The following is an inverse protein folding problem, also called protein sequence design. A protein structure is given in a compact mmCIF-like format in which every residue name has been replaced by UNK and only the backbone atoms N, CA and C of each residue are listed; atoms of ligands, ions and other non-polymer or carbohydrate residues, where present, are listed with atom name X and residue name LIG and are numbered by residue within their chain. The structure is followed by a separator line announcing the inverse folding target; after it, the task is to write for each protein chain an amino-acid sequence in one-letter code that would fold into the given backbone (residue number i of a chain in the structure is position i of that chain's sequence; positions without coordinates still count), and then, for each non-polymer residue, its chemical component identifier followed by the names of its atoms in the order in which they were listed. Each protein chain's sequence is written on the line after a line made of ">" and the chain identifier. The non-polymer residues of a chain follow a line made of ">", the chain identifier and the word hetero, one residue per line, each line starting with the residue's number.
data_IF_929977692834
#
_entry.id   IF_929977692834
#
_cell.length_a   1.000
_cell.length_b   1.000
_cell.length_c   1.000
_cell.angle_alpha   90.00
_cell.angle_beta   90.00
_cell.angle_gamma   90.00
#
_symmetry.space_group_name_H-M   'P 1'
#
loop_
_entity.id
_entity.type
_entity.pdbx_description
1 polymer ?
#
# COMPACT_ATOMS: atom_id res chain seq x y z
N UNK A 1 26.01 -6.32 7.88
CA UNK A 1 25.63 -5.36 8.79
C UNK A 1 25.42 -5.47 10.08
N UNK A 2 25.74 -4.45 10.69
CA UNK A 2 25.66 -4.22 12.25
C UNK A 2 24.59 -3.91 13.23
N UNK A 3 23.94 -3.17 12.28
CA UNK A 3 22.54 -2.63 13.04
C UNK A 3 21.52 -4.16 12.51
N UNK A 4 20.63 -4.33 13.72
CA UNK A 4 20.03 -5.70 13.68
C UNK A 4 18.42 -5.58 13.63
N UNK A 5 17.94 -4.08 14.15
CA UNK A 5 16.58 -3.79 14.38
C UNK A 5 16.13 -3.48 12.71
N UNK A 6 14.97 -3.83 12.91
CA UNK A 6 13.81 -3.22 11.75
C UNK A 6 14.01 -2.01 11.44
N UNK A 7 14.13 -1.47 9.68
CA UNK A 7 14.01 0.07 9.63
C UNK A 7 12.84 0.47 8.69
N UNK A 8 12.01 0.75 9.65
CA UNK A 8 10.19 0.86 9.07
C UNK A 8 9.61 2.37 8.55
N UNK A 9 9.35 2.42 7.63
CA UNK A 9 8.43 3.61 7.36
C UNK A 9 7.31 4.10 8.65
N UNK A 10 7.96 5.47 8.82
CA UNK A 10 6.88 6.35 9.71
C UNK A 10 7.65 5.98 11.27
N UNK A 11 8.76 4.99 11.31
CA UNK A 11 9.80 5.56 12.57
C UNK A 11 9.80 6.25 13.04
N UNK A 12 10.73 6.60 14.14
CA UNK A 12 11.74 8.00 14.65
C UNK A 12 13.03 7.45 14.74
N UNK A 13 14.07 8.26 14.13
CA UNK A 13 15.37 8.08 14.37
C UNK A 13 15.82 9.46 14.85
N UNK A 14 17.13 9.38 15.31
CA UNK A 14 18.05 10.52 15.91
C UNK A 14 19.15 10.45 14.26
N UNK A 15 18.64 11.92 13.49
CA UNK A 15 19.43 11.78 12.37
C UNK A 15 20.49 13.11 12.72
N UNK A 16 21.62 12.49 12.84
CA UNK A 16 22.59 13.90 12.80
C UNK A 16 23.06 14.40 11.44
N UNK A 17 23.01 15.90 10.91
CA UNK A 17 23.63 16.56 10.20
C UNK A 17 24.64 17.38 10.25
N UNK A 18 26.00 16.86 9.91
CA UNK A 18 27.23 18.30 10.42
C UNK A 18 27.42 18.24 11.88
N UNK A 19 27.18 19.04 12.90
CA UNK A 19 27.11 19.21 14.15
C UNK A 19 25.55 18.81 15.00
N UNK A 20 24.76 19.36 13.74
CA UNK A 20 23.23 19.12 14.77
C UNK A 20 22.98 17.78 14.46
N UNK A 21 21.75 17.40 15.89
CA UNK A 21 21.28 15.79 15.89
C UNK A 21 19.57 16.41 16.01
N UNK A 22 18.58 15.92 15.38
CA UNK A 22 17.38 15.66 15.77
C UNK A 22 16.62 14.58 15.21
N UNK A 23 15.30 14.50 15.89
CA UNK A 23 14.70 13.31 15.77
C UNK A 23 13.51 13.57 14.28
N UNK A 24 14.05 12.62 13.83
CA UNK A 24 13.30 12.66 12.64
C UNK A 24 12.23 11.84 12.11
N UNK A 25 10.84 11.94 11.59
CA UNK A 25 10.03 10.23 11.12
C UNK A 25 10.57 10.53 9.75
N UNK A 26 11.18 8.50 9.43
CA UNK A 26 11.36 8.36 8.35
C UNK A 26 10.14 7.74 7.23
N UNK A 27 10.08 8.33 5.98
CA UNK A 27 9.37 7.81 4.57
C UNK A 27 10.30 6.94 3.90
N UNK A 28 9.97 6.03 3.44
CA UNK A 28 11.14 5.23 2.67
C UNK A 28 10.08 5.10 1.38
N UNK A 29 10.71 5.06 0.04
CA UNK A 29 10.26 5.26 -1.11
C UNK A 29 11.60 4.91 -2.56
N UNK A 30 10.59 4.32 -3.07
CA UNK A 30 11.81 3.31 -4.48
C UNK A 30 11.53 3.91 -6.42
N UNK A 31 11.96 4.47 -6.77
CA UNK A 31 11.71 4.60 -8.34
C UNK A 31 10.43 2.47 -8.37
N UNK A 32 9.50 3.14 -9.59
CA UNK A 32 8.85 1.44 -9.73
C UNK A 32 9.52 1.05 -10.56
N UNK A 33 10.37 1.21 -11.28
CA UNK A 33 11.23 0.71 -12.11
C UNK A 33 12.83 0.21 -11.35
N UNK A 34 12.93 -0.17 -11.05
CA UNK A 34 13.94 -0.43 -10.08
C UNK A 34 15.56 -0.49 -11.27
N UNK A 35 15.71 -0.90 -12.12
CA UNK A 35 16.16 -0.87 -13.33
C UNK A 35 17.04 0.56 -14.21
N UNK A 36 16.44 1.94 -14.12
CA UNK A 36 16.67 2.83 -14.49
C UNK A 36 17.29 3.82 -13.48
N UNK A 37 19.08 3.69 -12.81
CA UNK A 37 18.91 4.65 -12.18
C UNK A 37 19.06 5.77 -12.62
N UNK A 38 17.83 6.98 -12.23
CA UNK A 38 17.72 8.49 -12.55
C UNK A 38 17.70 9.23 -11.28
N UNK A 39 18.26 10.02 -11.91
CA UNK A 39 18.33 11.21 -10.27
C UNK A 39 16.81 11.45 -9.44
N UNK A 40 16.44 11.81 -8.22
CA UNK A 40 15.72 12.21 -7.54
C UNK A 40 14.81 13.27 -8.51
N UNK A 41 13.51 13.32 -8.94
CA UNK A 41 12.67 13.69 -9.67
C UNK A 41 11.43 13.86 -9.03
N UNK A 42 10.84 15.12 -8.47
CA UNK A 42 10.21 15.49 -7.82
C UNK A 42 8.49 15.21 -8.71
N UNK A 43 8.54 15.16 -9.71
CA UNK A 43 7.33 14.71 -11.00
C UNK A 43 7.17 13.72 -10.94
N UNK A 44 8.01 12.31 -10.89
CA UNK A 44 8.11 11.17 -11.11
C UNK A 44 7.05 10.87 -10.04
N UNK A 45 6.64 9.29 -10.09
CA UNK A 45 6.16 8.29 -9.57
C UNK A 45 7.15 7.59 -8.54
N UNK A 46 6.50 7.43 -6.97
CA UNK A 46 7.41 6.28 -6.55
C UNK A 46 6.51 5.56 -6.00
N UNK A 47 7.14 4.12 -5.31
CA UNK A 47 6.39 3.27 -4.82
C UNK A 47 6.83 3.45 -3.48
N UNK A 48 5.74 3.26 -2.37
CA UNK A 48 6.05 3.26 -1.08
C UNK A 48 6.43 2.33 -0.68
N UNK A 49 7.28 1.66 0.37
CA UNK A 49 8.10 1.01 1.23
C UNK A 49 7.77 0.96 2.86
N UNK A 50 7.90 -0.23 2.78
CA UNK A 50 7.39 -0.40 4.49
C UNK A 50 8.66 -0.95 5.25
N UNK A 51 9.38 -1.42 4.58
CA UNK A 51 10.99 -1.05 5.80
C UNK A 51 11.87 -1.04 4.37
N UNK A 52 12.84 -0.73 4.96
CA UNK A 52 14.49 -0.52 4.49
C UNK A 52 14.70 -1.94 3.66
N UNK A 53 13.99 -2.85 4.20
CA UNK A 53 14.51 -4.27 3.97
C UNK A 53 13.42 -4.99 3.85
N UNK A 54 12.53 -5.21 2.86
CA UNK A 54 11.57 -5.70 2.29
C UNK A 54 11.77 -7.63 1.92
N UNK A 55 11.42 -8.20 2.22
CA UNK A 55 11.77 -9.56 1.85
C UNK A 55 11.08 -10.08 0.67
N UNK A 56 9.45 -9.23 0.60
CA UNK A 56 8.55 -9.37 -0.11
C UNK A 56 9.40 -9.46 -1.97
N UNK A 57 10.13 -8.31 -1.61
CA UNK A 57 11.28 -8.12 -2.80
C UNK A 57 12.19 -8.71 -3.26
N UNK A 58 12.25 -9.22 -2.44
CA UNK A 58 14.19 -10.48 -2.69
C UNK A 58 13.57 -12.02 -3.06
N UNK A 59 12.13 -12.04 -3.15
CA UNK A 59 11.84 -13.46 -3.41
C UNK A 59 11.85 -13.76 -5.12
N UNK A 60 11.45 -12.82 -5.93
CA UNK A 60 11.30 -12.16 -7.29
C UNK A 60 12.84 -12.26 -8.13
N UNK A 61 13.67 -12.02 -7.28
CA UNK A 61 15.10 -11.18 -8.28
C UNK A 61 16.36 -12.03 -7.54
N UNK A 62 16.42 -12.97 -8.60
CA UNK A 62 17.94 -13.95 -7.91
C UNK A 62 19.21 -12.65 -8.34
N UNK A 63 19.01 -11.76 -8.63
CA UNK A 63 20.31 -11.00 -9.14
C UNK A 63 20.14 -9.72 -7.91
N UNK A 64 20.67 -9.53 -6.82
CA UNK A 64 21.22 -8.90 -6.03
C UNK A 64 21.35 -6.86 -6.56
N UNK A 65 20.60 -6.76 -7.32
CA UNK A 65 20.61 -5.37 -7.49
C UNK A 65 19.97 -4.34 -6.75
N UNK A 66 21.40 -3.45 -6.23
CA UNK A 66 21.14 -2.33 -5.58
C UNK A 66 20.12 -1.54 -5.87
N UNK A 67 18.37 -1.57 -4.95
CA UNK A 67 17.75 -0.98 -5.25
C UNK A 67 18.00 0.60 -4.83
N UNK A 68 17.82 1.31 -5.64
CA UNK A 68 17.99 2.82 -5.30
C UNK A 68 16.79 3.03 -4.54
N UNK A 69 17.01 3.36 -3.19
CA UNK A 69 16.01 3.85 -2.20
C UNK A 69 15.91 5.51 -1.74
N UNK A 70 14.97 5.84 -1.55
CA UNK A 70 14.67 7.37 -1.28
C UNK A 70 14.37 7.32 -0.13
N UNK A 71 14.30 8.51 1.01
CA UNK A 71 13.89 8.85 2.31
C UNK A 71 13.44 10.26 2.24
N UNK A 72 12.59 10.36 2.92
CA UNK A 72 11.75 11.46 3.28
C UNK A 72 11.66 11.48 4.72
N UNK A 73 12.81 12.68 5.42
CA UNK A 73 13.11 13.08 6.35
C UNK A 73 11.98 14.19 6.99
N UNK A 74 11.35 14.23 8.18
CA UNK A 74 10.48 14.88 8.60
C UNK A 74 11.03 15.09 10.42
N UNK A 75 11.65 16.42 9.73
CA UNK A 75 12.60 16.81 11.85
C UNK A 75 11.09 17.74 12.44
N UNK A 76 11.16 16.90 13.86
CA UNK A 76 10.49 17.61 14.83
C UNK A 76 11.20 18.98 15.46
N UNK A 77 11.88 19.38 14.76
CA UNK A 77 12.72 21.26 14.86
C UNK A 77 13.34 21.34 13.55
N UNK A 78 13.33 22.89 13.03
CA UNK A 78 14.24 22.99 11.81
C UNK A 78 15.67 22.70 12.34
N UNK A 79 16.47 22.56 11.40
CA UNK A 79 17.53 22.77 11.63
C UNK A 79 18.38 23.40 10.18
N UNK A 80 19.87 23.59 10.47
CA UNK A 80 20.37 24.13 9.30
C UNK A 80 21.42 23.37 8.57
N UNK A 81 21.50 23.18 7.36
CA UNK A 81 21.87 22.08 7.11
C UNK A 81 22.75 22.72 5.44
N UNK A 82 23.79 22.33 5.21
CA UNK A 82 24.31 22.41 3.83
C UNK A 82 23.87 20.90 2.84
N UNK A 83 23.62 22.06 1.78
CA UNK A 83 23.14 21.08 0.79
C UNK A 83 24.44 20.18 0.53
N UNK A 84 23.95 19.06 -0.09
CA UNK A 84 24.42 18.11 -0.20
C UNK A 84 25.24 17.23 1.07
N UNK A 85 24.74 17.55 2.22
CA UNK A 85 25.98 17.24 2.54
C UNK A 85 25.43 15.95 3.28
N UNK A 86 26.13 14.83 4.38
CA UNK A 86 26.10 13.22 4.44
C UNK A 86 24.93 13.86 6.09
N UNK A 87 24.11 12.91 6.15
CA UNK A 87 23.36 12.53 7.33
C UNK A 87 23.65 11.09 7.70
N UNK A 88 23.58 11.04 9.11
CA UNK A 88 23.31 9.92 9.85
C UNK A 88 22.34 9.91 10.88
N UNK A 89 21.61 8.71 10.28
CA UNK A 89 20.47 8.08 10.77
C UNK A 89 20.85 6.98 12.25
N UNK A 90 20.34 7.23 13.52
CA UNK A 90 21.10 6.55 14.95
C UNK A 90 19.89 6.05 15.74
N UNK A 91 19.43 4.76 16.42
CA UNK A 91 18.54 4.77 17.82
C UNK A 91 19.73 5.20 18.70
N UNK A 92 19.54 6.28 19.45
CA UNK A 92 20.06 6.76 20.37
C UNK A 92 19.49 6.31 21.90
N UNK A 93 18.21 5.81 22.03
CA UNK A 93 17.29 5.84 22.80
C UNK A 93 17.35 4.24 23.23
N UNK A 94 18.01 3.55 22.36
CA UNK A 94 18.27 1.90 23.29
C UNK A 94 19.20 1.36 23.92
N UNK A 95 18.58 0.74 25.00
CA UNK A 95 19.39 0.45 26.20
C UNK A 95 20.87 0.25 26.13
N UNK A 96 21.64 0.95 27.62
CA UNK A 96 22.92 1.58 27.07
C UNK A 96 24.11 0.01 27.20
N UNK A 97 23.05 -0.66 27.82
CA UNK A 97 23.72 -2.01 28.34
C UNK A 97 23.91 -2.92 26.92
N UNK A 98 23.26 -2.98 25.85
CA UNK A 98 23.24 -3.98 24.77
C UNK A 98 24.32 -3.28 24.07
N UNK A 99 25.36 -4.20 23.82
CA UNK A 99 26.18 -4.36 22.73
C UNK A 99 25.15 -4.87 21.19
N UNK A 100 24.32 -3.53 20.92
CA UNK A 100 24.26 -3.39 19.23
C UNK A 100 25.03 -2.36 18.63
N UNK A 101 24.70 -2.19 17.62
CA UNK A 101 24.88 -1.31 16.75
C UNK A 101 24.23 0.00 17.08
N UNK A 102 24.62 1.58 17.22
CA UNK A 102 23.46 2.29 17.19
C UNK A 102 22.88 2.84 15.68
N UNK A 103 23.95 2.79 14.83
CA UNK A 103 23.43 3.80 14.11
C UNK A 103 22.97 2.51 12.54
N UNK A 104 22.41 3.16 12.45
CA UNK A 104 20.80 2.54 11.22
C UNK A 104 20.69 2.59 9.99
N UNK A 105 21.08 3.96 9.40
CA UNK A 105 21.47 4.15 8.19
C UNK A 105 21.91 5.25 7.88
N UNK A 106 22.35 6.01 6.59
CA UNK A 106 23.29 6.85 6.89
C UNK A 106 22.62 7.27 4.81
N UNK A 107 22.76 8.85 4.23
CA UNK A 107 22.68 8.71 2.94
C UNK A 107 23.10 10.74 2.39
N UNK A 108 22.86 11.12 1.46
CA UNK A 108 23.06 12.01 1.10
C UNK A 108 22.25 12.73 1.11
N UNK A 109 22.07 13.90 1.65
CA UNK A 109 20.55 14.67 1.02
C UNK A 109 20.60 15.83 -0.54
N UNK A 110 19.54 15.33 -0.81
CA UNK A 110 18.99 15.62 -2.16
C UNK A 110 18.43 16.95 -2.40
N UNK A 111 17.40 16.82 -1.45
CA UNK A 111 16.08 18.07 -1.51
C UNK A 111 16.33 17.98 0.25
N UNK A 112 15.80 19.71 0.28
CA UNK A 112 15.90 20.23 1.42
C UNK A 112 14.61 21.19 1.49
N UNK A 113 13.73 21.10 2.05
CA UNK A 113 12.41 22.06 2.23
C UNK A 113 12.58 23.32 3.47
N UNK A 114 12.87 24.46 2.95
CA UNK A 114 13.11 25.50 4.16
C UNK A 114 11.70 26.16 4.35
N UNK A 115 10.47 25.79 2.83
CA UNK A 115 9.23 26.37 3.58
C UNK A 115 8.73 25.78 5.58
N UNK A 116 8.22 26.23 6.11
CA UNK A 116 7.19 25.87 7.23
C UNK A 116 5.88 25.33 6.77
N UNK A 117 5.53 25.61 5.44
CA UNK A 117 4.06 24.81 5.24
C UNK A 117 4.13 24.16 4.05
N UNK A 118 5.46 23.15 4.04
CA UNK A 118 5.57 22.25 2.75
C UNK A 118 4.83 20.89 2.64
N UNK A 119 4.31 20.79 3.91
CA UNK A 119 3.42 19.70 3.89
C UNK A 119 1.89 20.24 3.10
N UNK A 120 2.06 21.37 2.37
CA UNK A 120 0.83 22.21 1.49
C UNK A 120 1.23 22.36 -0.07
N UNK A 121 2.40 22.90 0.60
CA UNK A 121 3.42 23.60 -0.90
C UNK A 121 4.17 22.45 -1.20
N UNK A 122 4.60 21.41 -0.88
CA UNK A 122 5.90 20.46 -1.50
C UNK A 122 5.08 19.09 -1.55
N UNK A 123 4.71 18.60 -0.53
CA UNK A 123 4.12 17.25 -0.21
C UNK A 123 3.38 16.74 -1.41
N UNK A 124 2.13 17.73 -1.48
CA UNK A 124 1.37 16.61 -2.49
C UNK A 124 2.11 16.84 -3.90
N UNK A 125 2.99 17.24 -4.51
CA UNK A 125 3.98 17.30 -5.61
C UNK A 125 4.75 16.12 -5.39
N UNK A 126 5.16 15.37 -4.37
CA UNK A 126 5.84 14.15 -4.17
C UNK A 126 4.75 13.14 -4.17
N UNK A 127 4.88 12.74 -5.58
CA UNK A 127 4.22 11.39 -5.73
C UNK A 127 4.14 9.92 -5.08
N UNK A 128 4.05 9.71 -3.84
CA UNK A 128 4.58 8.46 -3.54
C UNK A 128 3.16 7.32 -3.14
N UNK A 129 2.86 6.54 -4.35
CA UNK A 129 2.02 5.83 -3.95
C UNK A 129 1.94 4.41 -3.19
N UNK A 130 1.05 3.51 -2.52
CA UNK A 130 0.93 1.87 -1.92
C UNK A 130 0.30 1.36 -3.12
N UNK A 131 0.58 0.40 -3.31
CA UNK A 131 -0.10 -0.55 -4.22
C UNK A 131 -1.18 -1.36 -2.99
N UNK A 132 -2.43 -1.18 -3.39
CA UNK A 132 -3.65 -2.05 -2.69
C UNK A 132 -4.54 -2.55 -3.27
N UNK A 133 -4.89 -3.89 -2.86
CA UNK A 133 -5.41 -4.76 -3.37
C UNK A 133 -6.85 -5.16 -2.09
N UNK A 134 -7.91 -5.51 -2.88
CA UNK A 134 -9.06 -5.73 -1.97
C UNK A 134 -9.67 -6.90 -2.69
N UNK A 135 -10.02 -7.89 -2.03
CA UNK A 135 -10.60 -9.11 -2.88
C UNK A 135 -11.96 -9.69 -1.84
N UNK A 136 -12.61 -10.02 -2.15
CA UNK A 136 -14.33 -10.07 -1.84
C UNK A 136 -14.64 -11.31 -2.70
N UNK A 137 -15.77 -11.80 -2.33
CA UNK A 137 -16.48 -13.15 -2.73
C UNK A 137 -18.02 -12.48 -3.15
N UNK A 138 -18.49 -13.24 -4.94
CA UNK A 138 -19.83 -12.93 -5.68
C UNK A 138 -20.31 -13.72 -4.70
N UNK A 139 -21.52 -13.41 -3.96
CA UNK A 139 -22.65 -13.54 -3.25
C UNK A 139 -23.86 -14.20 -3.76
N UNK A 140 -24.64 -13.49 -4.74
CA UNK A 140 -25.10 -13.83 -6.21
C UNK A 140 -24.91 -13.09 -7.54
N UNK A 141 -25.26 -13.68 -8.07
CA UNK A 141 -25.90 -13.27 -9.82
C UNK A 141 -27.11 -12.47 -10.15
N UNK A 142 -27.08 -11.59 -10.49
CA UNK A 142 -28.66 -10.94 -10.56
C UNK A 142 -28.83 -11.39 -11.58
N UNK A 143 -28.06 -11.22 -12.97
CA UNK A 143 -28.16 -10.87 -14.14
C UNK A 143 -27.00 -11.54 -15.19
N UNK A 144 -26.94 -11.63 -16.25
CA UNK A 144 -25.68 -12.10 -17.27
C UNK A 144 -24.75 -10.85 -16.94
N UNK A 145 -25.24 -9.53 -17.01
CA UNK A 145 -24.29 -8.37 -16.54
C UNK A 145 -24.06 -7.89 -15.04
N UNK A 146 -24.66 -8.67 -14.23
CA UNK A 146 -24.74 -8.15 -13.19
C UNK A 146 -24.29 -8.78 -12.04
N UNK A 147 -23.20 -8.48 -11.02
CA UNK A 147 -23.28 -9.24 -9.79
C UNK A 147 -22.89 -8.84 -8.61
N UNK A 148 -23.63 -9.31 -7.81
CA UNK A 148 -23.54 -8.71 -6.20
C UNK A 148 -22.39 -9.42 -5.31
N UNK A 149 -21.38 -8.80 -5.07
CA UNK A 149 -20.20 -8.85 -4.18
C UNK A 149 -20.36 -8.59 -2.32
N UNK A 150 -19.88 -9.64 -1.85
CA UNK A 150 -20.33 -9.58 -0.46
C UNK A 150 -17.75 -9.85 0.17
N UNK A 151 -18.33 -8.63 1.25
CA UNK A 151 -17.16 -9.07 1.99
C UNK A 151 -15.45 -8.25 1.59
N UNK A 152 -15.76 -7.79 0.34
CA UNK A 152 -14.74 -6.82 -0.03
C UNK A 152 -14.21 -5.55 0.41
N UNK A 153 -15.88 -4.97 1.17
CA UNK A 153 -15.71 -3.78 2.10
C UNK A 153 -16.26 -4.02 3.44
N UNK A 154 -15.90 -3.04 4.42
CA UNK A 154 -16.73 -2.98 5.77
C UNK A 154 -17.91 -2.06 5.67
N UNK A 155 -19.25 -2.31 6.34
CA UNK A 155 -20.08 -1.61 6.38
C UNK A 155 -19.90 -0.35 6.14
N UNK A 156 -19.21 0.07 7.26
CA UNK A 156 -18.33 1.44 7.74
C UNK A 156 -17.66 2.62 6.53
N UNK A 157 -17.37 1.68 5.42
CA UNK A 157 -16.65 2.12 4.51
C UNK A 157 -17.53 3.06 3.44
N UNK A 158 -16.54 4.02 2.87
CA UNK A 158 -17.14 5.16 1.75
C UNK A 158 -17.77 4.76 0.48
N UNK A 159 -18.30 3.79 0.14
CA UNK A 159 -18.31 3.33 -1.43
C UNK A 159 -18.29 3.70 -2.30
N UNK A 160 -18.50 5.00 -2.63
CA UNK A 160 -18.93 5.93 -3.77
C UNK A 160 -17.37 6.44 -3.90
N UNK A 161 -16.41 5.95 -3.33
CA UNK A 161 -15.28 6.51 -3.63
C UNK A 161 -14.35 5.56 -4.90
N UNK A 162 -15.16 4.44 -4.53
CA UNK A 162 -15.02 3.06 -5.32
C UNK A 162 -15.47 2.77 -6.54
N UNK A 163 -17.22 3.68 -6.43
CA UNK A 163 -17.85 3.47 -7.80
C UNK A 163 -17.26 3.91 -9.16
N UNK A 164 -17.22 3.15 -10.59
CA UNK A 164 -16.25 3.47 -11.49
C UNK A 164 -15.26 2.72 -11.16
N UNK A 165 -14.60 2.46 -10.35
CA UNK A 165 -13.23 1.54 -10.52
C UNK A 165 -13.76 0.10 -11.50
N UNK A 166 -12.41 0.10 -12.26
CA UNK A 166 -12.65 -1.41 -12.18
C UNK A 166 -12.15 -2.97 -11.39
N UNK A 167 -12.76 -4.12 -11.75
CA UNK A 167 -12.72 -5.20 -10.69
C UNK A 167 -12.30 -6.28 -11.60
N UNK A 168 -11.66 -7.56 -11.60
CA UNK A 168 -11.47 -8.66 -11.93
C UNK A 168 -12.17 -9.57 -11.25
N UNK A 169 -13.06 -10.72 -11.86
CA UNK A 169 -13.21 -11.84 -11.16
C UNK A 169 -12.17 -13.14 -11.28
N UNK A 170 -11.66 -14.15 -11.16
CA UNK A 170 -10.74 -15.15 -10.59
C UNK A 170 -11.55 -16.18 -11.82
N UNK A 171 -12.50 -15.92 -13.05
CA UNK A 171 -12.96 -16.78 -13.85
C UNK A 171 -12.52 -15.62 -14.89
N UNK A 172 -12.05 -14.40 -14.79
CA UNK A 172 -11.00 -13.50 -15.65
C UNK A 172 -11.89 -12.88 -16.67
N UNK A 173 -13.84 -12.28 -16.31
CA UNK A 173 -13.76 -11.29 -16.23
C UNK A 173 -13.88 -10.11 -15.60
N UNK A 174 -13.77 -9.12 -16.80
CA UNK A 174 -13.58 -7.83 -16.26
C UNK A 174 -14.57 -7.44 -15.84
N UNK A 175 -15.09 -6.43 -15.10
CA UNK A 175 -15.97 -5.84 -14.18
C UNK A 175 -15.64 -4.45 -13.72
N UNK A 176 -16.95 -3.52 -13.92
CA UNK A 176 -17.21 -2.34 -13.08
C UNK A 176 -17.91 -1.93 -12.08
N UNK A 177 -17.35 -1.27 -10.40
CA UNK A 177 -17.98 -0.88 -9.54
C UNK A 177 -19.19 -0.28 -9.67
N UNK A 178 -20.47 -0.36 -9.96
CA UNK A 178 -21.57 0.20 -10.40
C UNK A 178 -22.35 0.88 -9.33
N UNK A 179 -22.10 0.16 -7.55
CA UNK A 179 -22.21 0.82 -7.03
C UNK A 179 -22.53 0.10 -5.43
N UNK A 180 -23.25 0.76 -3.84
CA UNK A 180 -23.49 -0.38 -3.08
C UNK A 180 -24.83 -1.22 -3.18
N UNK A 181 -25.38 -2.34 -2.86
CA UNK A 181 -26.06 -2.87 -2.45
C UNK A 181 -26.51 -2.85 -1.42
N UNK A 182 -27.52 -2.48 -0.46
CA UNK A 182 -27.97 -2.21 0.62
C UNK A 182 -27.27 -1.72 1.82
N UNK A 183 -27.26 -1.91 2.97
CA UNK A 183 -26.82 -1.26 3.93
C UNK A 183 -25.46 -2.42 4.67
N UNK A 184 -25.27 -3.68 4.02
CA UNK A 184 -24.46 -4.43 4.92
C UNK A 184 -22.96 -4.38 3.67
N UNK A 185 -22.54 -3.89 3.52
CA UNK A 185 -21.21 -3.74 2.46
C UNK A 185 -20.87 -4.22 1.46
N UNK A 186 -22.28 -4.72 0.60
CA UNK A 186 -22.39 -5.29 -0.34
C UNK A 186 -22.10 -4.41 -1.65
N UNK A 187 -21.81 -4.48 -2.89
CA UNK A 187 -21.18 -3.96 -3.57
C UNK A 187 -21.86 -4.44 -5.15
N UNK A 188 -22.70 -3.63 -5.84
CA UNK A 188 -22.85 -4.12 -7.53
C UNK A 188 -21.77 -4.04 -8.40
N UNK A 189 -21.70 -4.68 -9.04
CA UNK A 189 -20.71 -5.06 -10.23
C UNK A 189 -21.30 -5.13 -11.58
N UNK A 190 -21.22 -4.39 -12.48
CA UNK A 190 -21.58 -4.61 -14.03
C UNK A 190 -20.63 -5.14 -14.60
N UNK A 191 -20.74 -6.45 -15.17
CA UNK A 191 -19.63 -7.06 -16.54
C UNK A 191 -20.16 -6.42 -17.75
N UNK A 192 -19.47 -5.68 -18.48
CA UNK A 192 -19.93 -4.87 -19.71
C UNK A 192 -19.96 -6.09 -20.72
N UNK A 193 -19.46 -7.24 -20.43
CA UNK A 193 -18.53 -8.27 -21.68
C UNK A 193 -19.75 -9.33 -21.10
N UNK A 194 -20.46 -9.09 -20.35
CA UNK A 194 -21.55 -10.32 -19.73
C UNK A 194 -20.55 -11.27 -18.76
N UNK A 195 -21.11 -12.32 -18.14
CA UNK A 195 -20.74 -13.56 -17.52
C UNK A 195 -20.43 -14.74 -18.50
N UNK A 196 -19.30 -15.31 -18.28
CA UNK A 196 -19.30 -16.79 -19.34
C UNK A 196 -20.15 -17.42 -18.63
N UNK A 197 -21.12 -18.70 -19.88
CA UNK A 197 -22.01 -19.36 -19.23
C UNK A 197 -21.27 -20.33 -17.90
N UNK A 198 -19.90 -21.10 -18.23
CA UNK A 198 -18.78 -21.64 -17.08
C UNK A 198 -19.41 -21.08 -15.66
N UNK A 199 -19.09 -19.62 -15.99
CA UNK A 199 -19.19 -19.24 -14.74
C UNK A 199 -20.69 -18.67 -13.73
N UNK A 200 -21.65 -19.10 -14.52
CA UNK A 200 -23.41 -18.79 -14.40
C UNK A 200 -23.70 -20.39 -13.79
N UNK A 201 -22.75 -21.50 -15.06
CA UNK A 201 -23.27 -22.80 -13.70
C UNK A 201 -23.01 -23.42 -12.68
N UNK A 202 -21.14 -23.05 -12.54
CA UNK A 202 -21.35 -23.12 -11.15
C UNK A 202 -21.92 -21.96 -10.20
N UNK A 203 -22.77 -21.12 -10.74
CA UNK A 203 -23.54 -20.49 -9.19
C UNK A 203 -24.69 -21.37 -9.24
N UNK A 204 -25.40 -21.30 -10.11
CA UNK A 204 -26.38 -22.11 -10.75
C UNK A 204 -26.60 -23.84 -9.54
N UNK A 205 -25.87 -24.38 -9.32
CA UNK A 205 -25.99 -25.61 -8.44
C UNK A 205 -26.18 -25.46 -7.47
N UNK A 206 -26.16 -24.58 -6.42
CA UNK A 206 -27.09 -24.36 -4.90
C UNK A 206 -28.36 -23.59 -5.18
N UNK A 207 -29.04 -24.92 -5.32
CA UNK A 207 -30.73 -24.69 -4.60
C UNK A 207 -30.65 -25.59 -3.95
N UNK A 208 -31.32 -25.35 -2.90
CA UNK A 208 -31.79 -26.55 -1.76
C UNK A 208 -32.48 -27.16 -2.17
N UNK A 209 -32.53 -28.32 -2.15
CA UNK A 209 -33.34 -29.32 -1.50
C UNK A 209 -34.84 -29.10 -0.19
N UNK A 210 -35.86 -28.17 -0.58
CA UNK A 210 -36.81 -27.77 -0.25
C UNK A 210 -37.59 -29.58 -0.09
N UNK A 211 -37.51 -30.42 0.66
CA UNK A 211 -38.35 -31.77 0.91
C UNK A 211 -39.90 -31.30 1.43
N UNK A 212 -40.80 -31.44 1.11
CA UNK A 212 -41.93 -30.72 1.25
C UNK A 212 -42.61 -32.32 1.47
N UNK A 213 -43.35 -32.89 2.73
CA UNK A 213 -44.56 -33.90 2.60
C UNK A 213 -45.17 -33.94 3.95
N UNK A 214 -45.91 -33.03 3.73
CA UNK A 214 -47.15 -33.62 4.81
C UNK A 214 -48.13 -34.24 4.48
N UNK A 215 -48.13 -35.91 5.36
CA UNK A 215 -49.70 -35.75 6.37
C UNK A 215 -50.65 -36.29 4.80
N UNK A 216 -51.45 -37.28 5.01
CA UNK A 216 -52.03 -38.78 6.21
C UNK A 216 -52.87 -39.02 5.28
N UNK A 217 -52.57 -40.59 5.41
CA UNK A 217 -54.09 -41.87 5.61
C UNK A 217 -54.23 -42.94 6.45
N UNK A 218 -54.88 -42.82 7.70
CA UNK A 218 -54.92 -44.01 8.44
C UNK A 218 -56.36 -44.99 7.66
#
# INVERSE_FOLDING_TARGET
>A
KYYKQKIDSNSKFHISIGHETVIGKLTIFCPPDSLNKSPFNMEEEYLYRSSLFDPSFDEGNKIKKVEELFALLEFERPILIVPESLYISSKLDMDIHTNNCRIAFYGRIIEAFSDKTYHQTVLPKLKIYKNKSKSGVVDRIVNEYEVVCKDMFKKETRLDLFTGLRVSLSSGENGVIDGCFGQSGKIRVRIPQGLKPDTVSKFGSKKSKKGKTEEEET
#
